data_IF_667721351890
#
_entry.id   IF_667721351890
#
_cell.length_a   1.000
_cell.length_b   1.000
_cell.length_c   1.000
_cell.angle_alpha   90.00
_cell.angle_beta   90.00
_cell.angle_gamma   90.00
#
_symmetry.space_group_name_H-M   'P 1'
#
loop_
_entity.id
_entity.type
_entity.pdbx_description
1 polymer ?
#
# COMPACT_ATOMS: atom_id res chain seq x y z
N UNK A 1 13.41 1.22 9.95
CA UNK A 1 14.67 2.69 9.18
C UNK A 1 13.63 3.19 8.28
N UNK A 2 13.84 4.41 8.54
CA UNK A 2 13.16 5.35 7.33
C UNK A 2 14.28 5.33 5.92
N UNK A 3 13.25 4.70 5.01
CA UNK A 3 14.69 4.79 3.47
C UNK A 3 15.44 6.28 3.42
N UNK A 4 16.50 5.83 2.66
CA UNK A 4 17.48 6.27 2.29
C UNK A 4 17.16 7.89 1.51
N UNK A 5 17.35 9.10 1.09
CA UNK A 5 16.83 10.30 0.61
C UNK A 5 16.77 9.69 -0.79
N UNK A 6 18.09 8.92 -1.00
CA UNK A 6 17.73 8.34 -2.85
C UNK A 6 16.18 7.93 -3.57
N UNK A 7 15.94 7.05 -2.32
CA UNK A 7 14.73 6.34 -2.70
C UNK A 7 13.50 7.43 -3.12
N UNK A 8 13.22 8.10 -2.14
CA UNK A 8 12.65 8.72 -2.24
C UNK A 8 12.51 10.10 -3.87
N UNK A 9 13.77 10.07 -4.15
CA UNK A 9 13.70 10.80 -5.22
C UNK A 9 13.48 10.17 -6.47
N UNK A 10 13.71 8.65 -6.54
CA UNK A 10 13.23 8.12 -7.37
C UNK A 10 11.57 7.45 -7.72
N UNK A 11 11.13 7.47 -6.56
CA UNK A 11 9.71 7.19 -6.53
C UNK A 11 9.29 8.92 -6.87
N UNK A 12 9.61 9.57 -6.82
CA UNK A 12 9.36 11.53 -7.09
C UNK A 12 10.03 11.86 -8.43
N UNK A 13 10.55 10.94 -9.48
CA UNK A 13 11.14 11.18 -10.85
C UNK A 13 9.58 11.08 -11.54
N UNK A 14 9.73 12.29 -12.64
CA UNK A 14 8.58 12.36 -13.44
C UNK A 14 8.57 10.61 -14.62
N UNK A 15 7.49 10.27 -14.57
CA UNK A 15 7.30 9.11 -15.38
C UNK A 15 7.18 7.56 -14.86
N UNK A 16 7.90 8.07 -12.96
CA UNK A 16 7.78 6.56 -12.59
C UNK A 16 6.24 6.27 -12.15
N UNK A 17 5.87 4.70 -12.52
CA UNK A 17 4.62 4.30 -12.22
C UNK A 17 4.48 3.92 -10.71
N UNK A 18 4.30 5.17 -10.08
CA UNK A 18 4.12 4.76 -8.76
C UNK A 18 2.41 5.64 -8.84
N UNK A 19 1.34 5.01 -7.69
CA UNK A 19 0.33 5.26 -7.92
C UNK A 19 0.55 6.03 -6.47
N UNK A 20 1.00 5.50 -5.58
CA UNK A 20 0.96 5.58 -3.97
C UNK A 20 2.36 5.15 -3.39
N UNK A 21 2.52 6.27 -2.56
CA UNK A 21 4.08 5.79 -1.63
C UNK A 21 3.03 5.71 0.08
N UNK A 22 3.48 4.72 1.15
CA UNK A 22 3.50 4.34 2.18
C UNK A 22 4.49 4.77 2.94
N UNK A 23 3.85 6.20 4.09
CA UNK A 23 4.92 6.35 5.36
C UNK A 23 4.63 5.93 6.47
N UNK A 24 5.32 5.38 6.56
CA UNK A 24 5.27 4.99 8.35
C UNK A 24 5.69 6.13 9.29
N UNK A 25 4.60 6.72 9.60
CA UNK A 25 4.88 7.40 10.76
C UNK A 25 4.04 7.59 11.94
N UNK A 26 5.15 7.40 13.06
CA UNK A 26 4.88 7.27 14.24
C UNK A 26 4.11 8.37 14.86
N UNK A 27 2.55 8.43 15.04
CA UNK A 27 2.22 9.41 15.43
C UNK A 27 1.19 9.28 16.82
N UNK A 28 1.76 8.55 17.37
CA UNK A 28 1.49 8.37 18.90
C UNK A 28 1.75 9.22 20.40
N UNK A 29 1.50 8.44 21.25
CA UNK A 29 1.37 9.77 22.09
C UNK A 29 3.42 10.54 22.80
N UNK A 30 3.30 11.43 22.76
CA UNK A 30 5.12 12.01 22.98
C UNK A 30 5.14 11.90 21.52
N UNK A 31 4.55 11.87 20.24
CA UNK A 31 5.59 12.00 19.05
C UNK A 31 5.49 13.34 18.44
N UNK A 32 6.11 13.83 18.05
CA UNK A 32 6.73 15.17 17.07
C UNK A 32 6.73 15.05 16.18
N UNK A 33 6.39 15.93 15.45
CA UNK A 33 6.33 16.19 13.57
C UNK A 33 7.98 15.92 13.39
N UNK A 34 7.74 15.38 12.37
CA UNK A 34 9.29 15.18 11.88
C UNK A 34 9.25 15.95 10.60
N UNK A 35 10.35 17.27 10.58
CA UNK A 35 10.08 18.04 9.48
C UNK A 35 10.60 17.68 8.06
N UNK A 36 11.66 16.24 8.04
CA UNK A 36 12.18 15.64 6.88
C UNK A 36 11.07 14.88 6.33
N UNK A 37 10.04 13.91 7.40
CA UNK A 37 9.01 13.30 6.25
C UNK A 37 8.04 14.33 5.87
N UNK A 38 7.81 14.93 6.37
CA UNK A 38 7.08 16.16 5.72
C UNK A 38 7.50 16.50 4.42
N UNK A 39 9.10 17.24 4.24
CA UNK A 39 9.44 17.83 3.20
C UNK A 39 9.32 16.52 2.33
N UNK A 40 9.53 14.82 2.44
CA UNK A 40 9.68 14.01 1.96
C UNK A 40 8.12 13.69 0.84
N UNK A 41 7.34 13.90 2.05
CA UNK A 41 5.38 14.11 1.54
C UNK A 41 5.01 15.15 0.92
N UNK A 42 5.52 16.41 0.67
CA UNK A 42 5.29 17.36 0.15
C UNK A 42 6.23 16.79 -1.41
N UNK A 43 7.58 16.27 -1.65
CA UNK A 43 7.70 15.87 -3.04
C UNK A 43 7.44 15.51 -3.42
N UNK A 44 6.52 14.11 -3.14
CA UNK A 44 6.08 13.08 -3.43
C UNK A 44 4.98 13.42 -4.15
N UNK A 45 3.86 14.35 -3.70
CA UNK A 45 2.86 15.26 -3.91
C UNK A 45 3.15 15.96 -4.97
N UNK A 46 4.15 16.41 -5.10
CA UNK A 46 4.40 17.28 -6.07
C UNK A 46 5.09 16.84 -7.62
N UNK A 47 4.75 15.48 -7.11
CA UNK A 47 5.16 14.65 -8.53
C UNK A 47 4.23 13.49 -8.78
N UNK A 48 3.08 13.87 -8.48
CA UNK A 48 1.45 13.13 -8.66
C UNK A 48 1.65 12.05 -8.01
N UNK A 49 2.70 11.57 -6.84
CA UNK A 49 2.54 10.30 -6.21
C UNK A 49 1.51 10.28 -4.95
N UNK A 50 0.23 9.39 -4.40
CA UNK A 50 -0.56 10.01 -3.42
C UNK A 50 0.89 8.90 -2.10
N UNK A 51 -0.03 9.95 -1.65
CA UNK A 51 1.07 9.79 -0.05
C UNK A 51 -0.29 9.44 1.06
N UNK A 52 0.05 8.12 1.36
CA UNK A 52 -0.64 7.29 2.17
C UNK A 52 -0.06 6.97 3.38
N UNK A 53 -0.45 7.27 4.75
CA UNK A 53 -0.32 7.13 6.69
C UNK A 53 -0.65 5.83 6.55
N UNK A 54 0.57 5.07 6.74
CA UNK A 54 0.42 3.71 7.60
C UNK A 54 0.01 3.67 9.27
N UNK A 55 -1.66 3.42 9.15
CA UNK A 55 -2.59 2.80 10.17
C UNK A 55 -2.61 1.42 10.75
N UNK A 56 -1.75 1.03 11.74
CA UNK A 56 -1.95 -0.48 12.22
C UNK A 56 -3.54 -0.83 13.14
N UNK A 57 -4.39 -1.30 12.39
CA UNK A 57 -5.31 -1.77 13.15
C UNK A 57 -5.59 -3.17 13.87
N UNK A 58 -4.31 -3.55 14.71
CA UNK A 58 -4.01 -4.81 15.04
C UNK A 58 -5.08 -5.87 15.01
N UNK A 59 -5.22 -6.52 13.41
CA UNK A 59 -6.15 -7.50 13.25
C UNK A 59 -7.09 -6.92 14.35
N UNK A 60 -8.23 -6.00 13.74
CA UNK A 60 -9.22 -5.35 14.34
C UNK A 60 -9.33 -5.13 15.91
N UNK A 61 -8.25 -5.12 16.50
CA UNK A 61 -8.10 -4.91 18.26
C UNK A 61 -8.18 -3.22 19.11
N UNK A 62 -7.64 -2.92 17.47
CA UNK A 62 -7.19 -1.66 18.15
C UNK A 62 -8.02 -1.01 18.38
N UNK A 63 -7.69 -0.24 19.55
CA UNK A 63 -9.41 0.93 19.65
C UNK A 63 -9.62 1.72 18.65
N UNK A 64 -10.62 2.08 18.69
CA UNK A 64 -11.43 3.03 17.08
C UNK A 64 -11.00 4.56 17.44
N UNK A 65 -10.99 4.72 18.67
CA UNK A 65 -10.64 6.09 19.01
C UNK A 65 -9.68 6.42 18.76
N UNK A 66 -8.38 5.82 19.08
CA UNK A 66 -6.95 6.02 18.74
C UNK A 66 -6.54 5.77 17.56
N UNK A 67 -7.28 4.63 16.60
CA UNK A 67 -6.88 4.69 15.18
C UNK A 67 -7.15 6.05 14.44
N UNK A 68 -8.67 6.80 14.90
CA UNK A 68 -9.30 7.87 14.19
C UNK A 68 -8.17 9.22 14.66
N UNK A 69 -7.76 8.99 16.22
CA UNK A 69 -6.61 10.22 16.97
C UNK A 69 -5.40 10.20 15.93
N UNK A 70 -5.05 8.67 15.63
CA UNK A 70 -3.77 9.06 15.11
C UNK A 70 -4.16 9.34 13.55
N UNK A 71 -4.95 8.96 13.00
CA UNK A 71 -5.02 9.66 11.76
C UNK A 71 -5.53 11.06 11.04
N UNK A 72 -6.25 11.56 12.59
CA UNK A 72 -6.27 13.13 12.20
C UNK A 72 -5.03 13.57 12.17
N UNK A 73 -3.80 13.48 13.08
CA UNK A 73 -2.33 14.14 13.40
C UNK A 73 -1.89 13.17 11.95
N UNK A 74 -2.26 12.83 11.26
CA UNK A 74 -1.62 12.20 10.02
C UNK A 74 -1.97 13.24 9.22
N UNK A 75 -3.09 13.83 8.87
CA UNK A 75 -3.83 14.93 8.31
C UNK A 75 -2.95 15.89 8.84
N UNK A 76 -3.41 16.36 9.54
CA UNK A 76 -3.23 18.22 10.12
C UNK A 76 -1.26 17.99 10.23
N UNK A 77 -0.27 16.98 10.45
CA UNK A 77 0.98 17.02 10.49
C UNK A 77 1.90 16.99 8.75
N UNK A 78 1.42 15.65 8.15
CA UNK A 78 1.81 15.24 6.60
C UNK A 78 0.97 15.43 5.99
N UNK A 79 -0.49 15.84 5.78
CA UNK A 79 -1.35 15.97 4.81
C UNK A 79 -1.31 15.30 4.26
N UNK A 80 -1.57 13.57 4.38
CA UNK A 80 -1.48 12.46 3.75
C UNK A 80 -2.84 12.85 3.01
N UNK A 81 -2.93 11.78 2.03
CA UNK A 81 -4.04 11.89 0.74
C UNK A 81 -4.72 10.63 0.89
N UNK A 82 -4.39 9.75 1.98
CA UNK A 82 -5.56 8.78 2.54
C UNK A 82 -4.52 7.80 3.61
N UNK A 83 -4.96 6.34 3.49
CA UNK A 83 -4.28 5.39 4.66
C UNK A 83 -3.73 4.11 4.00
N UNK A 84 -3.18 3.83 4.55
CA UNK A 84 -2.60 2.07 3.81
C UNK A 84 -2.87 1.59 5.72
N UNK A 85 -4.04 1.15 5.82
CA UNK A 85 -4.48 0.03 7.28
C UNK A 85 -3.49 -1.34 6.81
N UNK A 86 -2.87 -1.05 7.74
CA UNK A 86 -1.98 -2.59 7.93
C UNK A 86 -2.70 -3.62 9.04
N UNK A 87 -1.97 -4.91 8.94
CA UNK A 87 -2.57 -5.62 9.74
C UNK A 87 -4.23 -5.78 9.91
N UNK A 88 -5.12 -5.50 9.04
CA UNK A 88 -6.68 -5.48 8.83
C UNK A 88 -6.84 -7.24 8.87
N UNK A 89 -7.90 -7.43 9.74
CA UNK A 89 -8.53 -8.51 9.88
C UNK A 89 -9.37 -9.43 8.16
N UNK A 90 -9.21 -10.41 8.67
CA UNK A 90 -9.85 -11.13 7.00
C UNK A 90 -10.94 -12.37 7.04
N UNK A 91 -11.79 -11.84 8.34
CA UNK A 91 -12.60 -12.80 8.65
C UNK A 91 -13.87 -11.88 8.66
N UNK A 92 -15.50 -12.00 8.31
CA UNK A 92 -16.63 -11.38 8.34
C UNK A 92 -17.04 -10.98 9.41
N UNK A 93 -16.59 -11.29 10.15
CA UNK A 93 -17.53 -10.75 11.67
C UNK A 93 -16.44 -9.45 11.79
N UNK A 94 -15.27 -9.05 11.68
CA UNK A 94 -14.59 -7.70 11.39
C UNK A 94 -15.18 -7.12 10.59
N UNK A 95 -15.72 -7.51 9.97
CA UNK A 95 -15.82 -6.45 8.16
C UNK A 95 -16.82 -5.02 8.95
N UNK A 96 -18.03 -5.09 9.57
CA UNK A 96 -18.51 -3.75 10.11
C UNK A 96 -17.37 -2.85 10.96
N UNK A 97 -16.71 -3.62 11.52
CA UNK A 97 -15.63 -2.44 12.37
C UNK A 97 -14.64 -1.81 11.14
N UNK A 98 -14.37 -2.76 10.50
CA UNK A 98 -13.52 -1.91 9.32
C UNK A 98 -14.18 -1.03 8.52
N UNK A 99 -15.51 -1.37 8.16
CA UNK A 99 -16.56 -0.63 7.66
C UNK A 99 -16.97 0.77 8.08
N UNK A 100 -17.26 0.76 9.32
CA UNK A 100 -16.85 2.45 9.97
C UNK A 100 -15.89 3.21 10.07
N UNK A 101 -14.76 2.26 10.38
CA UNK A 101 -13.53 2.97 10.56
C UNK A 101 -13.15 3.55 9.14
N UNK A 102 -13.32 2.69 7.90
CA UNK A 102 -12.78 3.51 7.07
C UNK A 102 -13.78 4.37 6.17
N UNK A 103 -15.14 4.61 6.97
CA UNK A 103 -15.74 6.03 6.60
C UNK A 103 -15.51 6.96 7.09
N UNK A 104 -14.91 6.90 8.32
CA UNK A 104 -14.47 7.71 8.95
C UNK A 104 -12.85 8.06 8.56
N UNK A 105 -12.28 7.55 8.34
CA UNK A 105 -10.91 7.80 7.37
C UNK A 105 -11.14 8.85 6.84
N UNK A 106 -11.96 8.39 5.36
CA UNK A 106 -12.04 8.94 4.06
C UNK A 106 -12.83 10.28 4.24
N UNK A 107 -13.42 10.37 5.38
CA UNK A 107 -14.10 11.82 5.82
C UNK A 107 -13.22 13.07 6.48
N UNK A 108 -12.24 11.94 7.37
CA UNK A 108 -10.88 12.95 7.45
C UNK A 108 -9.81 13.66 6.79
N UNK A 109 -9.71 12.48 5.19
CA UNK A 109 -8.52 13.84 4.30
C UNK A 109 -9.95 14.50 3.30
N UNK A 110 -9.19 16.01 3.35
CA UNK A 110 -9.53 17.13 3.47
C UNK A 110 -9.56 17.04 1.59
N UNK A 111 -10.21 16.26 0.56
CA UNK A 111 -10.16 15.79 -0.80
C UNK A 111 -11.39 16.22 -1.30
N UNK A 112 -11.21 16.64 -2.65
CA UNK A 112 -13.18 16.21 -2.86
C UNK A 112 -13.36 14.83 -3.12
N UNK A 113 -12.29 13.92 -3.93
CA UNK A 113 -12.91 12.68 -3.84
C UNK A 113 -12.98 11.89 -2.67
N UNK A 114 -12.39 12.33 -1.31
CA UNK A 114 -12.19 11.61 0.21
C UNK A 114 -10.57 11.17 -0.35
N UNK A 115 -10.85 10.64 0.83
CA UNK A 115 -9.31 9.83 1.20
C UNK A 115 -9.03 8.46 0.65
N UNK A 116 -7.74 7.96 -0.42
CA UNK A 116 -7.36 7.07 -0.97
C UNK A 116 -7.12 5.98 0.35
N UNK A 117 -7.44 5.22 0.18
CA UNK A 117 -7.85 3.72 1.38
C UNK A 117 -7.14 2.57 1.07
N UNK A 118 -6.13 2.07 1.29
CA UNK A 118 -5.73 0.59 1.10
C UNK A 118 -6.00 -0.07 1.69
N UNK A 119 -6.53 -1.37 2.20
CA UNK A 119 -6.75 -2.57 2.98
C UNK A 119 -5.44 -3.42 2.85
N UNK A 120 -4.42 -3.76 4.17
CA UNK A 120 -3.59 -4.58 4.27
C UNK A 120 -3.42 -5.71 5.19
N UNK A 121 -3.88 -6.94 4.28
CA UNK A 121 -4.54 -7.98 5.04
C UNK A 121 -3.16 -9.13 5.00
N UNK A 122 -3.21 -9.91 5.91
CA UNK A 122 -2.24 -10.97 6.14
C UNK A 122 -2.60 -12.50 5.74
N UNK A 123 -3.53 -12.44 4.76
CA UNK A 123 -3.91 -13.79 3.87
C UNK A 123 -5.21 -13.25 3.16
N UNK A 124 -6.31 -14.41 2.89
CA UNK A 124 -7.29 -13.71 1.71
C UNK A 124 -8.51 -13.41 2.63
N UNK A 125 -8.90 -11.63 2.52
CA UNK A 125 -9.89 -11.08 3.27
C UNK A 125 -11.61 -11.96 2.52
N UNK A 126 -12.53 -11.78 3.27
CA UNK A 126 -13.47 -11.96 3.02
C UNK A 126 -13.99 -11.06 1.86
N UNK A 127 -14.94 -11.15 0.92
CA UNK A 127 -14.82 -10.45 -0.50
C UNK A 127 -15.69 -9.25 0.04
N UNK A 128 -16.29 -9.21 1.18
CA UNK A 128 -17.21 -7.82 1.61
C UNK A 128 -16.59 -6.50 2.09
N UNK A 129 -14.54 -6.97 1.98
CA UNK A 129 -14.00 -5.83 1.99
C UNK A 129 -13.59 -5.21 0.86
N UNK A 130 -14.33 -5.75 0.14
CA UNK A 130 -13.75 -5.29 -1.31
C UNK A 130 -14.91 -3.57 -1.50
N UNK A 131 -15.53 -3.80 -1.11
CA UNK A 131 -16.75 -2.54 -0.85
C UNK A 131 -16.53 -1.51 -0.04
N UNK A 132 -15.29 -1.50 1.06
CA UNK A 132 -14.74 -0.86 2.38
C UNK A 132 -13.71 0.29 2.01
N UNK A 133 -13.25 -0.25 1.06
CA UNK A 133 -11.79 0.74 0.68
C UNK A 133 -11.46 0.78 -0.79
N UNK A 134 -10.87 1.48 -1.59
CA UNK A 134 -10.07 1.63 -2.70
C UNK A 134 -10.01 0.51 -3.05
N UNK A 135 -8.61 -0.02 -2.37
CA UNK A 135 -7.58 -1.07 -2.99
C UNK A 135 -7.82 -1.77 -2.16
N UNK A 136 -7.12 -2.90 -1.78
CA UNK A 136 -6.88 -4.29 -0.92
C UNK A 136 -6.02 -4.80 -1.63
N UNK A 137 -4.72 -5.70 -0.61
CA UNK A 137 -4.40 -6.02 -0.39
C UNK A 137 -4.46 -7.83 -0.64
N UNK A 138 -4.19 -8.63 -1.72
CA UNK A 138 -4.91 -10.08 -1.69
C UNK A 138 -3.61 -10.92 -1.91
N UNK A 139 -2.58 -10.29 -2.44
CA UNK A 139 -1.07 -11.41 -1.73
C UNK A 139 0.04 -10.33 -1.07
N UNK A 140 0.24 -10.63 0.08
CA UNK A 140 1.77 -10.16 0.11
C UNK A 140 2.81 -11.65 1.26
N UNK A 141 4.00 -11.86 0.56
CA UNK A 141 4.26 -12.90 0.70
C UNK A 141 5.44 -12.96 -0.27
N UNK A 142 6.09 -14.46 0.15
CA UNK A 142 7.72 -14.58 -0.66
C UNK A 142 7.70 -14.97 -2.18
N UNK A 143 8.27 -14.29 -2.77
CA UNK A 143 8.91 -15.33 -4.37
C UNK A 143 8.09 -16.34 -4.25
N UNK A 144 8.44 -17.69 -3.34
CA UNK A 144 8.20 -18.90 -3.20
C UNK A 144 7.37 -19.48 -2.96
N UNK A 145 6.32 -18.67 -2.78
CA UNK A 145 4.86 -18.85 -2.26
C UNK A 145 4.09 -18.07 -3.79
N UNK A 146 3.95 -17.16 -3.75
CA UNK A 146 3.60 -16.48 -5.57
C UNK A 146 3.78 -17.11 -5.97
N UNK A 147 4.69 -18.02 -6.43
CA UNK A 147 4.46 -18.95 -7.92
C UNK A 147 3.63 -19.56 -7.91
N UNK A 148 2.83 -20.26 -6.82
CA UNK A 148 2.15 -21.08 -6.90
C UNK A 148 0.77 -21.05 -6.30
N UNK A 149 0.61 -19.09 -5.90
CA UNK A 149 -0.34 -18.46 -5.22
C UNK A 149 -1.76 -18.56 -6.63
N UNK A 150 -2.56 -18.67 -6.01
CA UNK A 150 -4.15 -18.17 -6.88
C UNK A 150 -4.69 -17.39 -6.22
N UNK A 151 -5.56 -16.50 -7.48
CA UNK A 151 -6.54 -15.40 -6.59
C UNK A 151 -7.63 -15.78 -6.65
N UNK A 152 -8.28 -15.50 -5.51
CA UNK A 152 -10.08 -16.23 -4.83
C UNK A 152 -11.08 -15.80 -6.16
N UNK A 153 -11.31 -16.95 -6.33
CA UNK A 153 -12.91 -17.00 -7.52
C UNK A 153 -13.48 -15.39 -7.45
N UNK A 154 -13.61 -14.64 -6.10
CA UNK A 154 -14.37 -13.61 -5.94
C UNK A 154 -14.11 -12.21 -6.73
N UNK A 155 -12.62 -12.39 -6.91
CA UNK A 155 -11.64 -11.34 -7.30
C UNK A 155 -11.65 -10.68 -8.52
N UNK A 156 -12.35 -11.88 -9.46
CA UNK A 156 -12.75 -11.86 -10.85
C UNK A 156 -13.99 -11.02 -11.30
N UNK A 157 -14.53 -10.69 -10.58
CA UNK A 157 -15.95 -9.79 -10.01
C UNK A 157 -15.97 -8.21 -10.15
N UNK A 158 -14.27 -8.06 -9.56
CA UNK A 158 -13.52 -6.56 -9.43
C UNK A 158 -12.83 -6.66 -10.77
N UNK A 159 -12.71 -5.07 -10.99
CA UNK A 159 -11.03 -4.42 -11.45
C UNK A 159 -10.45 -4.85 -11.02
N UNK A 160 -8.86 -5.57 -12.20
CA UNK A 160 -7.89 -4.93 -11.37
C UNK A 160 -7.28 -4.38 -10.61
N UNK A 161 -7.62 -2.96 -11.06
CA UNK A 161 -7.12 -1.93 -9.76
C UNK A 161 -7.42 -1.86 -8.48
N UNK A 162 -8.70 -2.74 -8.15
CA UNK A 162 -9.08 -3.17 -6.64
C UNK A 162 -7.89 -3.47 -5.77
N UNK A 163 -7.13 -4.27 -6.44
CA UNK A 163 -5.85 -5.63 -5.90
C UNK A 163 -4.71 -5.22 -5.93
N UNK A 164 -4.21 -4.90 -4.94
CA UNK A 164 -2.89 -4.60 -4.80
C UNK A 164 -1.94 -6.31 -4.47
N UNK A 165 -0.54 -6.73 -5.18
CA UNK A 165 0.63 -7.86 -4.60
C UNK A 165 1.60 -7.07 -4.00
N UNK A 166 1.97 -7.54 -3.12
CA UNK A 166 3.72 -7.70 -2.47
C UNK A 166 4.24 -8.51 -2.66
N UNK A 167 5.07 -8.46 -3.11
CA UNK A 167 5.98 -9.75 -3.22
C UNK A 167 7.42 -9.58 -3.14
N UNK A 168 8.14 -10.24 -1.80
CA UNK A 168 9.22 -10.07 -1.80
C UNK A 168 10.45 -11.33 -1.90
N UNK A 169 11.55 -11.32 -2.43
CA UNK A 169 12.62 -12.24 -2.69
C UNK A 169 12.06 -12.45 -4.44
N UNK A 170 12.01 -11.68 -5.33
CA UNK A 170 11.52 -11.95 -6.54
C UNK A 170 13.35 -12.02 -6.72
N UNK A 171 13.70 -12.89 -7.57
CA UNK A 171 14.72 -12.66 -8.40
C UNK A 171 15.12 -12.31 -9.91
N UNK A 172 15.86 -10.88 -10.05
CA UNK A 172 15.66 -10.59 -11.03
C UNK A 172 16.02 -11.56 -12.23
N UNK A 173 16.01 -12.49 -12.64
CA UNK A 173 15.69 -13.34 -13.98
C UNK A 173 14.48 -13.92 -13.74
N UNK A 174 13.67 -13.48 -12.63
CA UNK A 174 12.00 -13.99 -12.44
C UNK A 174 11.10 -12.87 -12.32
N UNK A 175 11.55 -11.48 -12.68
CA UNK A 175 11.01 -10.72 -13.03
C UNK A 175 9.66 -10.84 -14.00
N UNK A 176 9.80 -10.97 -15.08
CA UNK A 176 8.77 -11.29 -15.93
C UNK A 176 7.80 -12.19 -15.52
N UNK A 177 8.31 -13.29 -15.13
CA UNK A 177 7.37 -14.33 -14.33
C UNK A 177 6.60 -13.70 -13.44
N UNK A 178 7.16 -12.93 -12.59
CA UNK A 178 6.08 -12.49 -11.55
C UNK A 178 5.65 -11.67 -12.40
N UNK A 179 5.79 -10.47 -13.06
CA UNK A 179 4.54 -9.83 -13.79
C UNK A 179 3.29 -10.51 -14.47
N UNK A 180 3.86 -11.58 -15.00
CA UNK A 180 3.05 -12.39 -16.11
C UNK A 180 1.85 -13.06 -14.78
N UNK A 181 2.36 -13.41 -13.90
CA UNK A 181 1.55 -14.20 -12.77
C UNK A 181 0.38 -12.89 -11.90
N UNK A 182 0.94 -11.82 -11.36
CA UNK A 182 0.07 -10.62 -11.19
C UNK A 182 -0.93 -10.17 -12.21
N UNK A 183 -0.64 -9.89 -13.69
CA UNK A 183 -1.06 -10.14 -14.23
C UNK A 183 -2.96 -11.21 -14.35
N UNK A 184 -2.57 -11.94 -14.56
CA UNK A 184 -2.99 -13.23 -14.64
C UNK A 184 -3.91 -13.23 -13.21
N UNK A 185 -3.28 -13.20 -12.15
CA UNK A 185 -4.18 -13.07 -10.45
C UNK A 185 -5.08 -11.72 -10.78
N UNK A 186 -5.04 -10.89 -11.65
CA UNK A 186 -5.90 -10.00 -11.57
C UNK A 186 -5.30 -8.38 -10.45
N UNK A 187 -4.25 -8.33 -10.58
CA UNK A 187 -3.50 -7.46 -9.45
C UNK A 187 -3.18 -6.17 -10.66
N UNK A 188 -3.55 -4.96 -10.46
CA UNK A 188 -3.28 -3.51 -11.14
C UNK A 188 -2.50 -2.99 -10.49
N UNK A 189 -1.91 -2.72 -9.04
CA UNK A 189 -0.61 -2.49 -8.42
C UNK A 189 -0.34 -3.73 -7.58
N UNK A 190 0.95 -3.59 -7.97
CA UNK A 190 2.30 -4.32 -7.84
C UNK A 190 3.70 -4.14 -6.97
N UNK A 191 4.20 -4.31 -5.73
CA UNK A 191 5.45 -4.13 -5.79
C UNK A 191 6.33 -5.30 -5.47
N UNK A 192 7.46 -5.83 -6.54
CA UNK A 192 8.43 -6.85 -6.57
C UNK A 192 9.30 -6.15 -6.14
N UNK A 193 10.54 -6.71 -5.25
CA UNK A 193 11.73 -6.78 -4.06
C UNK A 193 12.38 -7.93 -4.23
N UNK A 194 13.58 -8.16 -4.94
CA UNK A 194 14.56 -9.13 -4.15
C UNK A 194 15.32 -8.86 -2.88
N UNK A 195 14.36 -8.09 -2.07
CA UNK A 195 14.83 -7.80 -0.80
C UNK A 195 14.46 -9.22 0.24
N UNK A 196 15.13 -9.24 1.24
CA UNK A 196 14.48 -10.66 1.76
C UNK A 196 14.81 -10.45 2.74
N UNK A 197 14.79 -11.10 4.38
CA UNK A 197 14.97 -11.55 5.65
C UNK A 197 14.45 -11.09 6.40
N UNK A 198 14.69 -10.33 7.71
CA UNK A 198 14.12 -10.21 9.07
C UNK A 198 13.96 -8.98 9.11
N UNK A 199 13.83 -7.84 8.92
CA UNK A 199 13.61 -6.82 8.01
C UNK A 199 12.30 -6.51 6.72
N UNK A 200 12.05 -5.34 7.47
CA UNK A 200 10.74 -4.48 6.49
C UNK A 200 11.30 -4.75 4.86
N UNK A 201 10.88 -5.83 4.26
CA UNK A 201 11.53 -6.24 2.60
C UNK A 201 10.88 -5.27 2.01
N UNK A 202 9.55 -4.45 2.28
CA UNK A 202 9.00 -3.51 1.96
C UNK A 202 9.64 -1.89 1.29
N UNK A 203 10.52 -1.64 2.66
CA UNK A 203 10.95 -0.60 3.44
C UNK A 203 11.70 0.00 2.20
N UNK A 204 12.10 -0.30 1.23
CA UNK A 204 13.52 0.21 -0.02
C UNK A 204 12.88 -0.51 -0.88
N UNK A 205 13.63 0.38 -2.21
CA UNK A 205 13.52 -0.24 -3.58
C UNK A 205 14.14 -1.17 -3.38
N UNK A 206 13.62 -1.48 -4.92
CA UNK A 206 14.35 -3.28 -5.24
C UNK A 206 15.85 -2.69 -5.70
N UNK A 207 17.32 -3.40 -6.00
CA UNK A 207 18.14 -3.29 -6.78
C UNK A 207 17.67 -3.40 -8.51
N UNK A 208 16.69 -3.66 -8.93
CA UNK A 208 16.27 -3.76 -10.25
C UNK A 208 14.74 -2.69 -10.33
N UNK A 209 15.10 -1.85 -10.21
CA UNK A 209 13.91 -0.51 -9.85
C UNK A 209 13.85 0.03 -11.32
N UNK A 210 14.73 -0.20 -11.48
CA UNK A 210 14.80 0.46 -13.83
C UNK A 210 13.56 -0.22 -14.32
N UNK A 211 14.02 -1.50 -14.11
CA UNK A 211 13.48 -2.55 -14.81
C UNK A 211 11.68 -2.79 -14.70
N UNK A 212 11.50 -2.39 -13.19
CA UNK A 212 10.08 -2.71 -13.15
C UNK A 212 9.22 -1.47 -13.52
N UNK A 213 10.24 -0.23 -13.35
CA UNK A 213 9.88 0.41 -14.13
C UNK A 213 9.46 0.80 -15.65
N UNK A 214 10.16 0.08 -16.42
CA UNK A 214 10.60 -0.46 -18.13
C UNK A 214 9.12 -1.15 -18.38
N UNK A 215 8.99 -2.18 -17.72
CA UNK A 215 7.96 -2.98 -18.01
C UNK A 215 6.60 -2.32 -17.44
N UNK A 216 6.44 -1.81 -16.44
CA UNK A 216 4.72 -1.56 -15.72
C UNK A 216 4.94 0.10 -16.21
N UNK A 217 5.34 1.02 -16.58
CA UNK A 217 5.57 2.46 -17.15
C UNK A 217 4.77 2.87 -17.92
N UNK A 218 3.82 4.27 -18.03
CA UNK A 218 2.76 4.49 -19.10
C UNK A 218 3.76 3.92 -20.90
N UNK A 219 3.96 3.14 -21.25
CA UNK A 219 4.58 2.77 -22.80
C UNK A 219 4.25 1.79 -23.26
N UNK A 220 3.84 0.74 -22.61
CA UNK A 220 3.71 -1.01 -23.19
C UNK A 220 2.14 -1.11 -23.31
N UNK A 221 1.78 0.11 -24.45
CA UNK A 221 0.46 -0.60 -24.75
C UNK A 221 0.30 -1.28 -26.23
N UNK A 222 0.31 -2.51 -26.13
CA UNK A 222 0.17 -3.20 -27.62
C UNK A 222 -1.41 -4.00 -27.24
#
# INVERSE_FOLDING_TARGET
PFPAPAHWEELARPGAPVHWAVLDIACGLGARLDPHRLEVAERLRNAGVRVLGRLDVGRGTRPFSDAVSEAHRQVDWYRVDGYFLDHCPTERRDLAGIRRLTTVLKAAVNQDDGGHLVLGHGGHPHPGYAETADQMVTFSGPWAEYRWSQAAEWTAQHPPERFVHFVHGVPRNHLDEAVRIARWQGAGTVFFTDRTGRTDPFAALPGYWDEIVSQVGPGVSE
#
